data_IF_463112369579
#
_entry.id   IF_463112369579
#
_cell.length_a   1.000
_cell.length_b   1.000
_cell.length_c   1.000
_cell.angle_alpha   90.00
_cell.angle_beta   90.00
_cell.angle_gamma   90.00
#
_symmetry.space_group_name_H-M   'P 1'
#
loop_
_entity.id
_entity.type
_entity.pdbx_description
1 polymer ?
#
# COMPACT_ATOMS: atom_id res chain seq x y z
N UNK A 1 4.69 4.50 -2.31
CA UNK A 1 4.61 3.99 -1.21
C UNK A 1 4.80 5.32 -0.34
N UNK A 2 4.24 6.31 0.41
CA UNK A 2 4.81 7.25 1.36
C UNK A 2 5.29 6.37 2.41
N UNK A 3 6.87 6.75 2.30
CA UNK A 3 7.46 6.41 3.30
C UNK A 3 7.78 6.74 4.68
N UNK A 4 7.06 6.17 5.60
CA UNK A 4 6.56 6.37 7.01
C UNK A 4 7.39 7.51 7.48
N UNK A 5 7.48 8.52 7.97
CA UNK A 5 8.09 9.66 8.63
C UNK A 5 9.08 9.36 9.92
N UNK A 6 10.43 8.86 9.71
CA UNK A 6 10.70 8.81 10.80
C UNK A 6 10.96 9.48 12.34
N UNK A 7 10.60 10.87 12.32
CA UNK A 7 10.02 12.10 13.47
C UNK A 7 9.19 11.93 14.17
N UNK A 8 8.26 11.08 13.17
CA UNK A 8 6.56 10.82 13.86
C UNK A 8 6.39 9.85 14.63
N UNK A 9 5.78 9.97 15.68
CA UNK A 9 5.18 8.87 16.34
C UNK A 9 3.99 7.90 15.54
N UNK A 10 3.74 6.71 15.74
CA UNK A 10 2.92 5.86 15.43
C UNK A 10 1.24 6.64 15.13
N UNK A 11 1.08 7.01 16.75
CA UNK A 11 -0.28 8.25 16.70
C UNK A 11 -0.57 9.07 16.10
N UNK A 12 0.42 9.96 15.91
CA UNK A 12 0.77 10.98 15.53
C UNK A 12 0.68 11.17 13.78
N UNK A 13 1.16 9.95 13.32
CA UNK A 13 1.48 9.45 11.88
C UNK A 13 -0.39 9.44 11.27
N UNK A 14 -0.76 8.76 12.48
CA UNK A 14 -2.29 7.92 11.70
C UNK A 14 -3.25 8.75 11.82
N UNK A 15 -2.85 9.80 13.01
CA UNK A 15 -3.21 10.99 13.08
C UNK A 15 -3.76 12.40 11.97
N UNK A 16 -2.63 12.32 11.50
CA UNK A 16 -1.85 13.24 9.83
C UNK A 16 -2.74 12.10 8.83
N UNK A 17 -2.91 11.36 8.88
CA UNK A 17 -3.57 10.83 7.74
C UNK A 17 -4.91 10.78 7.84
N UNK A 18 -5.18 10.53 8.48
CA UNK A 18 -6.86 10.58 9.38
C UNK A 18 -7.24 12.09 9.17
N UNK A 19 -6.56 12.96 8.91
CA UNK A 19 -6.58 14.27 8.86
C UNK A 19 -7.05 15.02 8.02
N UNK A 20 -6.37 14.25 6.88
CA UNK A 20 -6.38 14.66 5.30
C UNK A 20 -7.25 13.54 4.39
N UNK A 21 -6.93 12.26 5.02
CA UNK A 21 -7.67 11.14 3.99
C UNK A 21 -9.20 10.96 4.54
N UNK A 22 -9.85 11.23 5.90
CA UNK A 22 -10.56 11.17 6.19
C UNK A 22 -12.16 12.28 6.06
N UNK A 23 -13.49 11.74 5.72
CA UNK A 23 -14.17 12.57 5.18
C UNK A 23 -14.88 13.87 6.21
N UNK A 24 -15.19 15.34 5.75
CA UNK A 24 -15.47 16.38 6.69
C UNK A 24 -16.12 16.54 7.10
N UNK A 25 -16.95 15.52 6.74
CA UNK A 25 -18.59 15.47 7.80
C UNK A 25 -18.37 14.32 9.53
N UNK A 26 -16.77 13.64 9.58
CA UNK A 26 -16.37 13.18 10.16
C UNK A 26 -16.13 14.10 11.56
N UNK A 27 -16.38 14.17 12.71
CA UNK A 27 -15.47 14.75 13.75
C UNK A 27 -14.30 14.65 14.20
N UNK A 28 -14.10 15.75 14.95
CA UNK A 28 -12.49 15.28 15.51
C UNK A 28 -12.44 14.72 16.68
N UNK A 29 -13.50 14.15 16.88
CA UNK A 29 -13.31 13.62 17.80
C UNK A 29 -13.35 11.98 17.72
N UNK A 30 -14.33 11.66 16.62
CA UNK A 30 -14.82 10.19 15.80
C UNK A 30 -13.42 9.63 15.12
N UNK A 31 -12.47 11.00 14.51
CA UNK A 31 -11.35 10.77 13.58
C UNK A 31 -10.60 10.12 14.65
N UNK A 32 -10.39 10.81 15.74
CA UNK A 32 -9.39 10.21 17.04
C UNK A 32 -9.53 8.77 17.01
N UNK A 33 -11.29 8.49 17.60
CA UNK A 33 -11.45 7.38 18.12
C UNK A 33 -11.43 6.02 17.00
N UNK A 34 -11.66 6.51 15.85
CA UNK A 34 -10.73 5.53 14.86
C UNK A 34 -9.48 5.80 14.21
N UNK A 35 -8.82 6.35 14.89
CA UNK A 35 -7.15 6.14 14.93
C UNK A 35 -7.11 5.29 16.04
N UNK A 36 -7.31 5.87 17.31
CA UNK A 36 -7.10 4.16 18.55
C UNK A 36 -7.80 3.00 17.93
N UNK A 37 -9.10 3.03 17.21
CA UNK A 37 -9.39 1.17 17.08
C UNK A 37 -8.44 0.89 15.93
N UNK A 38 -7.88 2.03 14.65
CA UNK A 38 -6.76 1.07 13.88
C UNK A 38 -6.22 0.63 14.67
N UNK A 39 -5.56 1.57 15.59
CA UNK A 39 -4.09 1.23 16.27
C UNK A 39 -4.08 -0.17 17.27
N UNK A 40 -5.81 -0.48 17.81
CA UNK A 40 -5.49 -1.49 18.60
C UNK A 40 -6.02 -3.19 17.75
N UNK A 41 -6.79 -2.82 16.53
CA UNK A 41 -6.68 -3.70 15.55
C UNK A 41 -5.71 -4.30 15.07
N UNK A 42 -4.80 -3.52 14.81
CA UNK A 42 -3.42 -3.36 14.27
C UNK A 42 -2.20 -3.99 15.26
N UNK A 43 -2.79 -4.18 16.41
CA UNK A 43 -1.24 -4.38 17.61
C UNK A 43 -0.43 -3.36 17.54
N UNK A 44 -1.01 -2.66 17.77
CA UNK A 44 0.17 -0.89 17.78
C UNK A 44 0.51 -0.67 18.95
N UNK A 45 -0.36 -0.73 19.75
CA UNK A 45 -0.43 -0.50 21.39
C UNK A 45 0.52 -0.43 21.97
N UNK A 46 1.90 -1.20 21.66
CA UNK A 46 3.05 -1.36 22.74
C UNK A 46 3.70 -0.13 22.23
N UNK A 47 3.44 0.30 21.20
CA UNK A 47 4.65 1.22 20.08
C UNK A 47 3.97 2.62 19.52
N UNK A 48 2.48 2.95 20.00
CA UNK A 48 1.55 3.72 20.01
C UNK A 48 2.25 5.03 19.95
N UNK A 49 2.93 5.65 20.97
CA UNK A 49 3.93 7.04 21.38
C UNK A 49 5.24 6.36 20.98
N UNK A 50 5.82 5.99 19.87
CA UNK A 50 7.43 5.41 19.93
C UNK A 50 7.33 6.14 18.50
N UNK A 51 8.63 6.54 18.33
CA UNK A 51 8.87 7.00 17.15
C UNK A 51 9.28 5.93 16.03
N UNK A 52 8.39 6.35 15.11
CA UNK A 52 8.42 5.27 13.79
C UNK A 52 9.46 4.82 13.69
N UNK A 53 10.78 6.13 13.66
CA UNK A 53 12.21 5.98 13.24
C UNK A 53 12.68 5.62 11.93
N UNK A 54 14.41 5.95 11.93
CA UNK A 54 14.56 5.37 10.02
C UNK A 54 16.06 4.53 10.23
N UNK A 55 16.58 5.27 9.18
CA UNK A 55 17.96 4.83 9.15
C UNK A 55 19.28 5.22 10.11
N UNK A 56 18.96 6.32 10.96
CA UNK A 56 19.81 7.49 11.58
C UNK A 56 19.17 7.35 13.13
N UNK A 57 17.91 6.92 13.22
CA UNK A 57 17.09 6.61 14.56
C UNK A 57 15.98 5.49 14.78
N UNK A 58 16.46 4.86 15.68
CA UNK A 58 15.76 3.85 16.23
C UNK A 58 14.67 4.10 16.60
N UNK A 59 13.69 3.08 16.21
CA UNK A 59 12.43 3.39 15.87
C UNK A 59 11.18 1.94 16.16
N UNK A 60 10.43 1.77 15.38
CA UNK A 60 9.78 0.44 15.82
C UNK A 60 10.30 -0.49 14.62
N UNK A 61 9.89 -1.93 14.90
CA UNK A 61 10.41 -2.85 14.49
C UNK A 61 9.65 -3.12 12.70
N UNK A 62 9.90 -3.77 11.69
CA UNK A 62 9.98 -3.83 10.21
C UNK A 62 8.22 -4.35 10.23
N UNK A 63 7.97 -5.41 11.12
CA UNK A 63 6.43 -6.21 11.40
C UNK A 63 5.43 -4.68 12.05
N UNK A 64 5.88 -3.76 12.91
CA UNK A 64 5.14 -2.73 13.44
C UNK A 64 4.98 -1.83 12.08
N UNK A 65 6.00 -1.35 11.23
CA UNK A 65 5.84 -0.37 9.85
C UNK A 65 5.02 -0.95 9.23
N UNK A 66 5.51 -2.07 8.99
CA UNK A 66 4.63 -2.96 8.02
C UNK A 66 2.28 -2.61 8.30
N UNK A 67 2.59 -3.18 9.85
CA UNK A 67 1.37 -2.92 10.34
C UNK A 67 0.62 -1.30 10.33
N UNK A 68 1.13 -0.37 10.38
CA UNK A 68 1.22 0.95 10.71
C UNK A 68 0.80 1.59 9.24
N UNK A 69 1.77 1.16 8.04
CA UNK A 69 1.51 1.22 6.80
C UNK A 69 0.25 0.48 6.43
N UNK A 70 -0.37 -0.62 6.85
CA UNK A 70 -1.33 -1.05 6.49
C UNK A 70 -2.75 -0.28 7.01
N UNK A 71 -2.41 0.15 8.20
CA UNK A 71 -3.47 1.29 9.05
C UNK A 71 -3.72 2.73 8.60
N UNK A 72 -2.68 3.05 7.62
CA UNK A 72 -3.00 4.19 7.14
C UNK A 72 -3.55 3.90 6.02
N UNK A 73 -4.03 2.84 5.32
CA UNK A 73 -4.95 2.71 4.21
C UNK A 73 -6.57 2.46 5.01
N UNK A 74 -6.16 1.82 5.96
CA UNK A 74 -7.76 1.26 6.86
C UNK A 74 -8.37 2.53 7.19
N UNK A 75 -7.61 3.27 7.81
CA UNK A 75 -8.22 4.30 8.46
C UNK A 75 -9.72 5.16 7.86
N UNK A 76 -9.76 4.46 6.43
CA UNK A 76 -10.61 5.81 5.68
C UNK A 76 -11.76 4.06 5.51
N UNK A 77 -12.01 3.20 6.17
CA UNK A 77 -12.90 2.65 6.24
C UNK A 77 -13.55 1.69 4.70
N UNK A 78 -12.66 1.60 3.92
CA UNK A 78 -12.74 1.66 2.08
C UNK A 78 -13.27 0.15 2.11
N UNK A 79 -14.79 0.36 0.97
CA UNK A 79 -15.43 -1.29 0.81
C UNK A 79 -14.76 -2.23 0.21
N UNK A 80 -13.59 -1.84 -0.30
CA UNK A 80 -12.49 -2.55 -1.56
C UNK A 80 -11.29 -2.57 -1.10
N UNK A 81 -10.31 -2.78 -0.85
CA UNK A 81 -8.78 -2.35 -0.44
C UNK A 81 -7.57 -3.70 -1.15
N UNK A 82 -7.19 -2.88 -2.36
CA UNK A 82 -5.97 -3.86 -2.82
C UNK A 82 -4.64 -3.95 -2.05
N UNK A 83 -4.22 -4.90 -1.74
CA UNK A 83 -2.84 -5.14 -1.04
C UNK A 83 -1.74 -5.59 -1.93
N UNK A 84 -0.35 -5.11 -2.67
CA UNK A 84 0.30 -5.82 -3.36
C UNK A 84 1.70 -6.68 -2.06
N UNK A 85 1.13 -7.46 -2.16
CA UNK A 85 2.50 -8.52 -1.43
C UNK A 85 2.69 -8.09 -0.34
N UNK A 86 1.39 -7.96 0.82
CA UNK A 86 1.48 -7.46 2.40
C UNK A 86 2.41 -8.41 2.94
N UNK A 87 3.12 -9.38 2.51
CA UNK A 87 3.73 -11.02 3.53
C UNK A 87 5.29 -10.69 3.06
N UNK A 88 5.51 -9.38 1.96
CA UNK A 88 6.94 -9.46 1.82
C UNK A 88 7.92 -9.35 2.72
N UNK A 89 8.83 -9.29 2.92
CA UNK A 89 9.95 -8.94 3.98
C UNK A 89 9.74 -9.19 5.15
N UNK A 90 8.62 -10.06 5.55
CA UNK A 90 7.89 -10.76 7.06
C UNK A 90 8.63 -12.03 7.34
N UNK A 91 8.96 -12.31 8.39
CA UNK A 91 9.08 -13.36 8.51
C UNK A 91 7.84 -14.25 8.43
N UNK A 92 7.33 -15.41 8.87
CA UNK A 92 6.54 -16.95 9.00
C UNK A 92 5.34 -15.81 9.83
N UNK A 93 5.93 -15.47 11.09
CA UNK A 93 4.58 -15.14 11.83
C UNK A 93 4.12 -13.98 11.66
N UNK A 94 4.93 -12.98 11.82
CA UNK A 94 4.30 -11.53 10.85
C UNK A 94 3.91 -11.69 9.98
N UNK A 95 4.07 -12.52 8.66
CA UNK A 95 3.21 -12.16 7.73
C UNK A 95 1.49 -13.07 8.02
N UNK A 96 1.54 -14.17 9.20
CA UNK A 96 0.37 -14.79 9.82
C UNK A 96 -0.17 -13.71 10.58
N UNK A 97 0.11 -12.89 11.46
CA UNK A 97 -0.55 -11.76 11.95
C UNK A 97 -1.39 -10.85 10.88
N UNK A 98 -0.40 -10.32 9.52
CA UNK A 98 -0.91 -9.11 8.72
C UNK A 98 -2.06 -10.12 8.08
N UNK A 99 -1.96 -11.50 7.66
CA UNK A 99 -3.32 -11.97 6.96
C UNK A 99 -4.15 -12.37 7.79
N UNK A 100 -4.09 -12.44 9.13
CA UNK A 100 -5.21 -12.43 10.04
C UNK A 100 -5.65 -10.92 10.06
N UNK A 101 -5.31 -10.48 10.01
CA UNK A 101 -5.77 -8.85 9.93
C UNK A 101 -6.57 -8.60 8.69
N UNK A 102 -6.22 -8.87 7.87
CA UNK A 102 -6.90 -8.61 6.73
C UNK A 102 -8.24 -9.57 6.15
N UNK A 103 -8.24 -10.66 6.55
CA UNK A 103 -9.17 -11.75 7.07
C UNK A 103 -10.01 -11.58 8.23
N UNK A 104 -9.70 -10.29 9.14
CA UNK A 104 -10.93 -9.84 10.06
C UNK A 104 -11.40 -8.81 9.17
N UNK A 105 -11.33 -7.67 8.88
CA UNK A 105 -11.51 -6.87 7.52
C UNK A 105 -12.53 -7.30 6.96
N UNK A 106 -12.46 -8.38 5.85
CA UNK A 106 -13.00 -9.35 5.25
C UNK A 106 -14.31 -9.91 6.07
N UNK A 107 -14.19 -10.06 7.33
CA UNK A 107 -15.44 -10.67 7.65
C UNK A 107 -16.24 -9.69 8.22
N UNK A 108 -15.52 -8.07 8.59
CA UNK A 108 -16.91 -7.23 8.81
C UNK A 108 -17.04 -6.74 7.38
N UNK A 109 -17.27 -7.02 6.06
CA UNK A 109 -17.87 -6.60 5.25
C UNK A 109 -16.88 -6.01 4.02
N UNK A 110 -15.64 -6.35 4.16
CA UNK A 110 -15.06 -5.57 3.25
C UNK A 110 -14.59 -6.54 2.16
N UNK A 111 -14.38 -5.70 0.83
CA UNK A 111 -13.38 -6.88 0.29
C UNK A 111 -11.83 -6.44 -0.39
N UNK A 112 -11.35 -7.63 0.22
CA UNK A 112 -9.77 -7.63 0.47
C UNK A 112 -9.22 -8.56 -1.12
N UNK A 113 -8.43 -7.54 -1.85
CA UNK A 113 -8.17 -8.80 -3.16
C UNK A 113 -6.18 -8.12 -2.72
N UNK A 114 -5.54 -9.09 -2.31
CA UNK A 114 -3.75 -9.16 -2.49
C UNK A 114 -3.06 -9.93 -3.40
N UNK A 115 -2.37 -9.75 -3.78
CA UNK A 115 -0.96 -10.40 -4.66
C UNK A 115 -0.21 -11.50 -3.30
N UNK A 116 0.14 -12.93 -3.40
CA UNK A 116 1.12 -13.28 -2.29
C UNK A 116 2.41 -13.85 -3.25
N UNK A 117 3.11 -13.88 -3.04
CA UNK A 117 4.28 -14.92 -3.46
C UNK A 117 4.75 -15.85 -2.85
N UNK A 118 4.40 -17.25 -3.11
CA UNK A 118 4.68 -18.15 -2.16
C UNK A 118 3.81 -18.37 -0.89
N UNK A 119 2.60 -18.59 -1.00
CA UNK A 119 2.06 -18.19 0.45
C UNK A 119 2.42 -19.44 1.25
N UNK A 120 2.81 -19.81 2.34
CA UNK A 120 2.57 -21.21 3.32
C UNK A 120 1.12 -21.35 3.54
N UNK A 121 1.39 -23.06 3.88
CA UNK A 121 0.21 -23.53 3.79
C UNK A 121 -0.66 -23.13 5.06
N UNK A 122 -0.25 -22.59 6.25
CA UNK A 122 -1.34 -21.27 6.96
C UNK A 122 -1.68 -20.15 6.06
N UNK A 123 -1.25 -19.37 5.59
CA UNK A 123 -1.29 -18.57 4.95
C UNK A 123 -2.35 -18.44 3.98
N UNK A 124 -2.12 -19.46 3.30
CA UNK A 124 -2.71 -20.58 2.30
C UNK A 124 -4.36 -20.39 2.72
N UNK A 125 -4.73 -21.27 4.00
CA UNK A 125 -5.69 -21.52 4.56
C UNK A 125 -6.82 -20.43 4.66
N UNK A 126 -6.07 -19.35 5.12
CA UNK A 126 -7.19 -18.02 5.08
C UNK A 126 -8.36 -17.87 4.54
N UNK A 127 -7.44 -17.86 2.95
CA UNK A 127 -8.20 -17.49 1.38
C UNK A 127 -9.31 -17.87 1.35
N UNK A 128 -10.83 -17.10 1.25
CA UNK A 128 -11.83 -17.68 0.93
C UNK A 128 -11.87 -18.18 -0.74
N UNK A 129 -11.34 -17.52 -1.70
CA UNK A 129 -10.79 -17.57 -3.24
C UNK A 129 -9.04 -17.15 -3.32
N UNK A 130 -8.76 -17.96 -4.24
CA UNK A 130 -7.66 -17.66 -5.25
C UNK A 130 -7.91 -17.27 -6.40
N UNK A 131 -6.75 -16.79 -7.16
CA UNK A 131 -6.67 -16.79 -8.65
C UNK A 131 -5.54 -17.02 -8.83
N UNK A 132 -4.79 -18.04 -9.74
CA UNK A 132 -3.72 -17.87 -10.68
C UNK A 132 -3.44 -17.29 -12.02
N UNK A 133 -2.42 -16.86 -11.80
CA UNK A 133 -1.95 -16.52 -13.19
C UNK A 133 -1.06 -16.90 -13.89
N UNK A 134 -1.01 -17.13 -14.93
CA UNK A 134 0.01 -17.61 -15.75
C UNK A 134 0.33 -16.73 -17.35
N UNK A 135 1.39 -16.32 -17.49
CA UNK A 135 1.77 -15.63 -18.61
C UNK A 135 0.32 -14.57 -19.00
N UNK A 136 -0.29 -14.03 -18.11
CA UNK A 136 -0.88 -12.91 -18.31
C UNK A 136 -2.39 -13.66 -18.13
N UNK A 137 -3.03 -14.79 -18.05
CA UNK A 137 -3.86 -15.99 -18.39
C UNK A 137 -4.37 -16.38 -17.54
N UNK A 138 -5.58 -16.55 -16.58
CA UNK A 138 -6.27 -17.14 -15.45
C UNK A 138 -6.13 -18.49 -15.61
N UNK A 139 -4.90 -19.32 -15.09
CA UNK A 139 -5.15 -20.58 -14.55
C UNK A 139 -6.49 -21.29 -14.00
N UNK A 140 -6.48 -20.66 -12.41
CA UNK A 140 -7.68 -20.91 -11.63
C UNK A 140 -8.13 -19.57 -11.06
N UNK A 141 -9.35 -19.92 -11.01
CA UNK A 141 -10.04 -18.57 -10.31
C UNK A 141 -11.42 -19.27 -9.32
N UNK A 142 -11.35 -19.93 -8.04
CA UNK A 142 -12.54 -20.34 -7.22
C UNK A 142 -12.13 -20.22 -6.10
N UNK A 143 -12.88 -20.76 -4.88
CA UNK A 143 -12.88 -21.20 -3.65
C UNK A 143 -11.76 -22.44 -4.07
N UNK A 144 -11.35 -22.47 -2.58
CA UNK A 144 -10.00 -23.29 -2.05
C UNK A 144 -10.54 -24.91 -2.13
N UNK A 145 -11.90 -24.91 -2.07
CA UNK A 145 -12.49 -26.43 -2.15
C UNK A 145 -12.52 -26.94 -3.65
N UNK A 146 -12.59 -26.03 -4.34
CA UNK A 146 -12.55 -26.27 -6.31
C UNK A 146 -11.46 -26.64 -6.68
N UNK A 147 -9.85 -26.62 -6.00
CA UNK A 147 -8.89 -26.20 -6.51
C UNK A 147 -8.56 -28.20 -6.86
N UNK A 148 -8.35 -28.90 -5.87
CA UNK A 148 -7.58 -30.50 -5.80
C UNK A 148 -9.08 -30.78 -7.04
N UNK A 149 -10.23 -30.98 -6.99
CA UNK A 149 -10.89 -31.44 -8.27
C UNK A 149 -11.01 -30.85 -9.09
N UNK A 150 -10.37 -29.54 -9.81
CA UNK A 150 -9.86 -29.09 -10.98
C UNK A 150 -8.73 -29.54 -10.96
N UNK A 151 -7.82 -29.80 -10.58
CA UNK A 151 -6.31 -29.93 -10.61
C UNK A 151 -6.25 -31.40 -10.99
N UNK A 152 -6.97 -32.36 -10.52
CA UNK A 152 -7.05 -34.15 -10.71
C UNK A 152 -7.85 -34.20 -12.18
N UNK A 153 -9.11 -33.42 -12.41
CA UNK A 153 -9.58 -33.73 -13.50
C UNK A 153 -8.75 -33.46 -14.77
N UNK A 154 -7.18 -32.72 -14.73
CA UNK A 154 -6.78 -32.40 -15.66
C UNK A 154 -5.34 -33.28 -15.56
N UNK A 155 -5.51 -33.97 -14.89
CA UNK A 155 -4.42 -35.05 -14.82
C UNK A 155 -3.19 -34.64 -13.63
N UNK A 156 -3.39 -33.38 -12.91
CA UNK A 156 -2.50 -33.03 -11.62
C UNK A 156 -2.65 -33.12 -11.12
N UNK A 157 -2.27 -34.35 -10.21
CA UNK A 157 -2.23 -34.95 -8.63
C UNK A 157 -1.53 -33.91 -7.42
N UNK A 158 -2.19 -33.38 -6.73
CA UNK A 158 -1.18 -32.64 -5.89
C UNK A 158 -1.13 -33.66 -4.14
N UNK A 159 0.37 -34.35 -4.24
CA UNK A 159 0.63 -34.87 -3.15
C UNK A 159 0.37 -34.75 -1.56
N UNK A 160 0.31 -35.46 -0.81
CA UNK A 160 -0.93 -34.79 0.63
C UNK A 160 0.28 -34.36 1.41
N UNK A 161 1.92 -34.36 1.27
CA UNK A 161 2.50 -34.01 2.42
C UNK A 161 3.36 -32.53 1.69
N UNK A 162 2.70 -32.33 0.21
CA UNK A 162 2.98 -30.87 -0.26
C UNK A 162 2.15 -29.83 -0.01
N UNK A 163 2.61 -28.34 -0.08
CA UNK A 163 1.74 -26.94 -0.22
C UNK A 163 1.18 -26.77 -1.39
N UNK A 164 -0.48 -27.44 -1.50
CA UNK A 164 -1.21 -27.27 -3.16
C UNK A 164 -0.76 -25.91 -3.58
N UNK A 165 -0.87 -24.53 -3.10
CA UNK A 165 -0.37 -23.20 -3.69
C UNK A 165 1.54 -22.99 -3.93
N UNK A 166 2.17 -23.79 -3.27
CA UNK A 166 3.47 -23.92 -4.15
C UNK A 166 3.29 -24.76 -4.94
N UNK A 167 2.44 -26.40 -4.76
CA UNK A 167 2.97 -27.15 -5.86
C UNK A 167 1.91 -26.24 -7.21
N UNK A 168 0.91 -25.61 -7.01
CA UNK A 168 0.07 -24.83 -7.96
C UNK A 168 0.93 -23.56 -9.40
N UNK A 169 1.98 -23.28 -8.33
CA UNK A 169 2.91 -21.95 -8.71
C UNK A 169 3.94 -22.61 -9.00
N UNK A 170 4.35 -23.64 -8.59
CA UNK A 170 5.64 -24.62 -9.56
C UNK A 170 5.04 -25.15 -10.75
N UNK A 171 3.80 -25.28 -11.18
CA UNK A 171 3.27 -25.93 -12.14
C UNK A 171 3.31 -25.11 -12.98
N UNK A 172 3.00 -23.87 -13.02
CA UNK A 172 3.04 -22.79 -13.42
C UNK A 172 4.13 -22.01 -13.86
N UNK A 173 5.28 -22.15 -13.00
CA UNK A 173 6.65 -21.52 -13.10
C UNK A 173 7.27 -21.71 -14.75
N UNK A 174 7.96 -20.74 -14.98
CA UNK A 174 8.86 -21.37 -16.72
C UNK A 174 10.19 -21.31 -15.93
N UNK A 175 10.75 -22.27 -16.25
CA UNK A 175 11.44 -22.28 -15.86
C UNK A 175 13.08 -22.30 -16.78
N UNK A 176 14.13 -21.80 -16.58
CA UNK A 176 14.97 -21.56 -17.81
C UNK A 176 15.81 -22.90 -18.30
N UNK A 177 15.84 -22.84 -19.72
CA UNK A 177 15.79 -24.15 -19.73
C UNK A 177 15.37 -25.14 -20.82
N UNK A 178 13.94 -24.96 -19.75
CA UNK A 178 12.41 -25.94 -20.76
C UNK A 178 11.93 -24.60 -20.80
N UNK A 179 11.55 -23.59 -21.58
CA UNK A 179 10.84 -22.50 -21.47
C UNK A 179 9.69 -22.90 -22.31
N UNK A 180 9.64 -23.39 -23.65
CA UNK A 180 9.14 -23.97 -24.64
C UNK A 180 7.39 -24.85 -23.99
N UNK A 181 8.46 -25.89 -23.28
CA UNK A 181 7.65 -26.81 -22.81
C UNK A 181 6.86 -26.25 -21.89
N UNK A 182 7.20 -25.32 -20.56
CA UNK A 182 6.61 -25.52 -19.41
C UNK A 182 5.44 -23.64 -19.71
N UNK A 183 5.67 -23.03 -20.72
CA UNK A 183 4.63 -21.79 -21.78
C UNK A 183 3.27 -22.58 -22.31
N UNK A 184 3.98 -24.03 -22.96
CA UNK A 184 3.07 -24.69 -23.79
C UNK A 184 2.15 -25.55 -22.61
N UNK A 185 3.01 -26.40 -21.25
CA UNK A 185 1.97 -26.70 -20.48
C UNK A 185 0.94 -25.74 -19.13
N UNK A 186 1.73 -24.27 -19.28
CA UNK A 186 1.12 -23.34 -18.65
C UNK A 186 -0.59 -23.20 -19.61
N UNK A 187 -0.37 -22.81 -21.16
CA UNK A 187 -1.27 -22.07 -21.69
C UNK A 187 -2.06 -23.86 -21.71
N UNK A 188 -2.24 -24.87 -21.91
CA UNK A 188 -2.91 -25.78 -21.82
C UNK A 188 -3.78 -25.89 -20.27
N UNK A 189 -3.48 -25.42 -19.29
CA UNK A 189 -3.71 -25.02 -17.88
C UNK A 189 -4.80 -24.29 -18.13
N UNK A 190 -4.32 -23.09 -18.74
CA UNK A 190 -5.50 -21.94 -18.91
C UNK A 190 -6.59 -22.16 -19.76
N UNK A 191 -6.10 -22.76 -20.95
CA UNK A 191 -7.09 -23.31 -21.57
C UNK A 191 -7.85 -24.42 -21.12
N UNK A 192 -7.73 -25.45 -20.66
CA UNK A 192 -8.70 -26.20 -19.69
C UNK A 192 -9.31 -25.46 -18.59
N UNK A 193 -9.11 -24.59 -18.02
CA UNK A 193 -9.67 -23.91 -16.89
C UNK A 193 -11.20 -23.27 -17.75
N UNK A 194 -10.64 -22.00 -19.00
CA UNK A 194 -11.46 -21.66 -19.75
C UNK A 194 -12.47 -22.46 -19.84
N UNK A 195 -12.52 -24.18 -20.38
CA UNK A 195 -13.76 -24.64 -20.87
C UNK A 195 -14.03 -25.48 -19.53
N UNK A 196 -13.43 -25.48 -18.78
CA UNK A 196 -13.58 -25.92 -17.68
C UNK A 196 -15.01 -25.39 -17.20
N UNK A 197 -16.17 -25.94 -16.34
CA UNK A 197 -17.64 -25.70 -15.59
C UNK A 197 -17.21 -24.63 -14.64
N UNK A 198 -16.45 -24.37 -14.10
CA UNK A 198 -16.28 -23.22 -12.98
C UNK A 198 -15.68 -22.13 -13.94
N UNK A 199 -14.69 -22.47 -15.01
CA UNK A 199 -14.21 -21.06 -16.15
C UNK A 199 -15.65 -20.41 -16.38
N UNK A 200 -16.32 -21.45 -16.93
CA UNK A 200 -17.69 -21.06 -17.90
C UNK A 200 -18.93 -20.49 -16.65
N UNK A 201 -18.59 -20.99 -15.38
CA UNK A 201 -20.00 -20.07 -14.68
C UNK A 201 -19.32 -19.05 -14.18
N UNK A 202 -17.78 -18.49 -14.16
CA UNK A 202 -17.33 -17.34 -13.49
C UNK A 202 -17.22 -16.42 -14.13
N UNK A 203 -17.36 -16.38 -15.81
CA UNK A 203 -17.62 -16.06 -17.30
C UNK A 203 -18.45 -15.34 -16.68
N UNK A 204 -19.88 -16.51 -17.07
CA UNK A 204 -21.39 -16.08 -16.56
C UNK A 204 -22.03 -14.86 -15.57
N UNK A 205 -20.92 -14.93 -14.75
CA UNK A 205 -21.47 -14.47 -13.35
C UNK A 205 -20.65 -12.90 -13.52
N UNK A 206 -19.62 -13.08 -14.04
CA UNK A 206 -18.84 -11.45 -14.48
C UNK A 206 -20.05 -10.87 -15.86
N UNK A 207 -19.94 -11.58 -16.64
CA UNK A 207 -20.77 -11.38 -17.55
C UNK A 207 -22.17 -10.35 -17.54
N UNK A 208 -22.72 -11.07 -16.05
CA UNK A 208 -24.20 -11.17 -15.65
C UNK A 208 -23.99 -9.32 -14.77
N UNK A 209 -22.99 -9.59 -13.86
CA UNK A 209 -22.35 -8.17 -13.27
C UNK A 209 -22.06 -7.04 -13.67
N UNK A 210 -21.72 -7.27 -15.46
CA UNK A 210 -20.79 -6.15 -16.12
C UNK A 210 -21.24 -6.83 -17.20
N UNK A 211 -23.30 -6.20 -17.75
CA UNK A 211 -23.59 -6.01 -19.08
C UNK A 211 -23.95 -5.28 -19.66
N UNK A 212 -23.09 -5.61 -21.17
CA UNK A 212 -22.56 -4.91 -22.31
C UNK A 212 -22.37 -3.42 -21.94
N UNK A 213 -21.33 -2.72 -21.66
CA UNK A 213 -20.80 -1.40 -22.10
C UNK A 213 -20.67 -1.08 -23.62
N UNK A 214 -20.88 -1.62 -24.06
CA UNK A 214 -20.44 -2.39 -25.20
C UNK A 214 -21.22 -1.99 -26.53
N UNK A 215 -22.83 -2.01 -26.28
CA UNK A 215 -23.68 -1.87 -26.61
C UNK A 215 -24.42 -0.35 -27.23
N UNK A 216 -23.90 0.56 -26.05
CA UNK A 216 -24.79 1.71 -25.80
C UNK A 216 -23.74 3.08 -26.24
N UNK A 217 -23.70 3.66 -26.90
CA UNK A 217 -23.11 5.13 -27.32
C UNK A 217 -23.26 6.30 -25.89
N UNK A 218 -24.15 5.48 -24.67
CA UNK A 218 -24.20 6.32 -23.66
C UNK A 218 -23.12 6.07 -22.66
N UNK A 219 -21.95 6.39 -23.12
CA UNK A 219 -20.72 5.99 -21.77
C UNK A 219 -21.19 6.60 -20.23
N UNK A 220 -22.33 7.66 -20.17
CA UNK A 220 -22.44 8.42 -19.03
C UNK A 220 -23.52 7.75 -17.95
N UNK A 221 -24.50 6.95 -18.10
CA UNK A 221 -25.41 6.18 -17.43
C UNK A 221 -25.25 5.01 -17.12
N UNK A 222 -24.91 4.31 -17.63
CA UNK A 222 -24.13 2.87 -16.66
C UNK A 222 -22.96 3.11 -15.28
N UNK A 223 -21.92 3.95 -15.82
CA UNK A 223 -21.03 4.15 -15.05
C UNK A 223 -21.20 4.88 -13.86
N UNK A 224 -22.46 6.22 -14.41
CA UNK A 224 -22.74 6.94 -13.64
C UNK A 224 -23.29 6.39 -12.19
N UNK A 225 -24.32 5.08 -12.62
CA UNK A 225 -25.01 4.41 -11.47
C UNK A 225 -24.39 3.59 -10.17
N UNK A 226 -22.91 3.27 -11.17
CA UNK A 226 -21.83 2.86 -9.83
C UNK A 226 -21.14 4.12 -9.74
N UNK A 227 -20.27 4.61 -10.33
CA UNK A 227 -20.35 5.98 -9.90
C UNK A 227 -20.63 6.89 -8.95
N UNK A 228 -22.20 6.79 -8.89
CA UNK A 228 -23.19 7.81 -7.58
C UNK A 228 -22.35 7.00 -6.01
N UNK A 229 -22.48 5.83 -6.00
CA UNK A 229 -22.08 5.46 -4.55
C UNK A 229 -20.25 5.26 -4.70
N UNK A 230 -19.42 5.83 -5.82
CA UNK A 230 -18.26 5.82 -5.48
C UNK A 230 -18.02 7.41 -5.48
N UNK A 231 -19.04 8.05 -4.04
CA UNK A 231 -18.89 9.41 -3.61
C UNK A 231 -17.26 10.05 -4.20
N UNK A 232 -17.74 11.14 -4.87
CA UNK A 232 -16.66 11.53 -5.33
C UNK A 232 -15.44 11.92 -5.19
N UNK A 233 -13.94 11.08 -5.77
CA UNK A 233 -12.66 11.05 -5.27
C UNK A 233 -11.91 12.88 -5.20
N UNK A 234 -12.81 13.46 -4.49
CA UNK A 234 -12.94 15.07 -4.30
C UNK A 234 -11.76 14.51 -3.18
N UNK A 235 -10.77 15.47 -2.99
CA UNK A 235 -9.78 15.75 -1.89
C UNK A 235 -10.83 16.22 -0.91
N UNK A 236 -10.65 15.12 0.26
CA UNK A 236 -11.54 15.33 1.13
C UNK A 236 -11.32 16.27 2.44
N UNK A 237 -9.55 16.90 2.38
CA UNK A 237 -9.43 17.86 3.31
C UNK A 237 -9.43 19.29 2.25
N UNK A 238 -9.83 20.38 2.73
CA UNK A 238 -9.88 21.84 2.58
C UNK A 238 -8.08 22.15 2.14
N UNK A 239 -7.78 23.08 1.13
CA UNK A 239 -6.40 23.34 0.74
C UNK A 239 -5.92 23.88 2.18
N UNK A 240 -6.46 24.56 2.45
CA UNK A 240 -5.88 25.31 4.18
C UNK A 240 -6.03 24.23 4.90
N UNK A 241 -6.96 23.03 5.18
CA UNK A 241 -6.74 22.40 5.87
C UNK A 241 -5.50 21.63 5.82
N UNK A 242 -4.89 21.08 4.32
CA UNK A 242 -4.11 20.06 4.03
C UNK A 242 -2.53 21.02 4.08
N UNK A 243 -2.32 22.50 3.94
CA UNK A 243 -1.51 23.10 4.76
C UNK A 243 -1.01 23.19 5.49
N UNK A 244 -2.10 23.44 6.50
CA UNK A 244 -1.88 23.44 8.05
C UNK A 244 -0.91 21.77 8.39
N UNK A 245 -2.23 20.97 8.09
CA UNK A 245 -1.61 19.83 8.15
C UNK A 245 0.09 19.66 8.07
N UNK A 246 0.58 19.46 7.01
CA UNK A 246 1.68 19.69 6.33
C UNK A 246 2.71 20.50 6.98
N UNK A 247 2.32 21.95 7.27
CA UNK A 247 3.02 22.89 7.96
C UNK A 247 3.09 22.47 9.34
N UNK A 248 2.12 21.93 10.00
CA UNK A 248 2.29 20.94 11.21
C UNK A 248 3.14 20.07 11.76
N UNK A 249 2.98 19.46 10.71
CA UNK A 249 4.29 17.98 10.52
C UNK A 249 5.77 18.50 10.02
N UNK A 250 5.85 19.76 8.89
CA UNK A 250 7.31 20.19 9.04
C UNK A 250 7.94 21.14 9.84
N UNK A 251 7.19 21.55 10.65
CA UNK A 251 7.61 22.23 12.10
C UNK A 251 7.99 20.92 13.23
N UNK A 252 7.05 20.34 13.33
CA UNK A 252 7.56 18.90 14.03
C UNK A 252 8.59 18.01 13.74
N UNK A 253 8.81 17.42 12.32
CA UNK A 253 9.79 17.08 11.72
C UNK A 253 11.32 18.28 12.07
N UNK A 254 11.06 19.03 11.58
CA UNK A 254 12.40 20.51 11.65
C UNK A 254 12.53 20.29 13.60
N UNK A 255 11.73 20.69 14.59
CA UNK A 255 12.28 20.59 15.91
C UNK A 255 12.75 19.38 16.53
N UNK A 256 12.21 18.16 15.81
CA UNK A 256 12.73 16.66 16.33
C UNK A 256 14.25 16.27 15.40
N UNK A 257 14.39 16.98 14.18
CA UNK A 257 15.99 16.58 14.05
C UNK A 257 16.82 17.86 13.88
N UNK A 258 16.80 18.38 14.68
CA UNK A 258 18.08 19.74 14.74
C UNK A 258 19.65 19.37 13.79
N UNK A 259 19.92 18.02 13.72
CA UNK A 259 20.66 18.13 13.29
C UNK A 259 20.83 19.29 11.45
N UNK A 260 19.79 18.81 10.70
CA UNK A 260 19.94 19.41 9.17
C UNK A 260 19.67 21.27 9.61
N UNK A 261 19.06 21.20 11.12
CA UNK A 261 18.84 22.98 11.19
C UNK A 261 20.12 23.58 11.44
N UNK A 262 20.70 22.84 12.48
CA UNK A 262 22.29 22.86 12.77
C UNK A 262 23.21 23.30 11.75
N UNK A 263 23.14 22.30 11.28
CA UNK A 263 24.38 22.34 9.97
C UNK A 263 23.74 23.97 9.17
N UNK A 264 22.64 23.62 8.64
CA UNK A 264 22.30 24.90 7.92
C UNK A 264 22.56 26.23 8.41
N UNK A 265 22.34 26.20 10.03
CA UNK A 265 22.37 27.88 10.53
C UNK A 265 24.01 28.02 10.73
N UNK A 266 24.57 27.24 10.99
CA UNK A 266 26.76 27.06 10.89
C UNK A 266 26.79 27.58 9.34
N UNK A 267 26.43 26.69 8.66
CA UNK A 267 26.55 27.36 7.04
C UNK A 267 26.00 28.65 6.78
N UNK A 268 24.70 29.16 7.07
CA UNK A 268 24.85 30.46 6.75
C UNK A 268 25.72 32.09 7.51
N UNK A 269 26.11 30.93 8.91
CA UNK A 269 26.95 31.94 9.80
C UNK A 269 28.34 32.20 9.17
N UNK A 270 28.89 31.10 8.32
CA UNK A 270 30.19 30.74 7.68
C UNK A 270 29.85 31.93 6.56
N UNK A 271 28.79 31.53 5.93
CA UNK A 271 29.10 32.28 4.74
C UNK A 271 28.87 33.57 4.90
N UNK A 272 28.01 33.87 5.82
CA UNK A 272 27.46 35.64 6.01
C UNK A 272 29.33 36.36 6.40
N UNK A 273 29.80 35.23 7.50
CA UNK A 273 31.26 35.79 8.16
C UNK A 273 32.65 36.09 6.98
N UNK A 274 32.59 34.84 5.89
CA UNK A 274 32.80 35.02 4.68
C UNK A 274 33.16 36.32 3.82
N UNK A 275 31.36 36.84 3.95
CA UNK A 275 30.70 37.99 2.98
C UNK A 275 31.58 38.66 3.66
N UNK A 276 31.16 38.93 5.48
CA UNK A 276 31.43 40.37 6.02
C UNK A 276 33.30 40.67 6.34
N UNK A 277 34.28 39.59 5.94
CA UNK A 277 35.59 39.73 5.95
C UNK A 277 35.65 40.68 4.40
N UNK A 278 35.36 39.79 3.49
CA UNK A 278 35.70 39.98 2.29
C UNK A 278 35.40 41.78 1.77
N UNK A 279 34.44 41.85 2.34
CA UNK A 279 33.90 43.57 2.28
C UNK A 279 34.04 44.46 3.27
N UNK A 280 34.54 44.01 4.68
CA UNK A 280 35.03 44.70 5.72
C UNK A 280 36.29 45.81 5.15
N UNK A 281 35.22 46.99 5.65
CA UNK A 281 35.71 48.36 5.20
C UNK A 281 36.16 48.68 3.85
N UNK A 282 34.85 48.60 2.82
CA UNK A 282 35.24 49.06 1.72
C UNK A 282 35.20 50.42 1.79
N UNK A 283 35.87 51.22 1.05
CA UNK A 283 35.76 52.75 0.63
C UNK A 283 34.96 53.17 0.04
N UNK A 284 34.42 54.55 0.33
CA UNK A 284 33.20 54.72 -0.48
C UNK A 284 33.85 55.25 -2.12
N UNK A 285 34.20 54.87 -2.92
CA UNK A 285 34.83 54.94 -4.69
C UNK A 285 33.84 54.32 -5.26
N UNK A 286 33.96 54.90 -6.95
CA UNK A 286 32.95 54.17 -8.04
C UNK A 286 33.47 52.51 -7.95
N UNK A 287 34.64 52.30 -7.68
CA UNK A 287 34.86 50.69 -7.94
C UNK A 287 34.37 50.20 -6.67
N UNK A 288 33.73 50.37 -5.71
CA UNK A 288 33.42 49.62 -4.86
C UNK A 288 32.10 49.39 -5.20
N UNK A 289 31.10 50.70 -5.73
CA UNK A 289 29.77 50.68 -6.27
C UNK A 289 29.27 49.44 -7.08
N UNK A 290 30.80 49.07 -8.08
CA UNK A 290 30.62 48.00 -9.46
C UNK A 290 31.26 46.47 -8.04
N UNK A 291 31.52 46.46 -7.15
CA UNK A 291 31.99 45.34 -6.61
C UNK A 291 30.95 44.88 -5.78
N UNK A 292 29.67 46.03 -5.17
CA UNK A 292 28.48 45.83 -4.19
C UNK A 292 27.41 44.98 -5.61
N UNK A 293 27.57 45.50 -6.71
CA UNK A 293 26.66 45.35 -7.50
C UNK A 293 26.92 43.79 -8.28
N UNK A 294 27.63 43.34 -7.87
CA UNK A 294 28.42 42.11 -8.25
C UNK A 294 27.97 41.01 -6.81
N UNK A 295 27.82 41.39 -6.16
CA UNK A 295 27.09 40.71 -4.77
C UNK A 295 25.47 40.50 -4.71
N UNK A 296 24.82 41.41 -5.52
CA UNK A 296 23.60 41.06 -5.86
C UNK A 296 22.65 39.94 -7.19
#
# INVERSE_FOLDING_TARGET
>A
MDLALPALTVREHLNFHANRRMHRGISPKERKERVEEVILDLGLTKCTDTLIGGRHIKGISGGEMKRLQFGCEVLTDPPLLFCDEPTSGLDSFMAEAVVSIVKNLAARGKTVVCTIHQPSSSVFAVFDKFMLLAEGRVAFLGPRVDDIPFFNSIGIHVPEDYNPADFFVHQLAIIPGHEDECRAKAKEICDKFAVSDLGISMKNRVDELMPDSTANNNRDAGSARYMKHMGHVTYKASYWEQMQAVLWRSVLTMRREPMLLRVRLIQVVIISLIFGLIFLQQTKNMASVQNINGLM
#
